data_IF_553642797225
#
_entry.id   IF_553642797225
#
_cell.length_a   1.000
_cell.length_b   1.000
_cell.length_c   1.000
_cell.angle_alpha   90.00
_cell.angle_beta   90.00
_cell.angle_gamma   90.00
#
_symmetry.space_group_name_H-M   'P 1'
#
loop_
_entity.id
_entity.type
_entity.pdbx_description
1 polymer ?
#
# COMPACT_ATOMS: atom_id res chain seq x y z
N UNK A 1 16.08 -6.24 -18.96
CA UNK A 1 15.71 -7.94 -18.57
C UNK A 1 15.08 -8.57 -17.43
N UNK A 2 14.11 -8.83 -17.45
CA UNK A 2 13.46 -9.02 -16.52
C UNK A 2 13.53 -10.09 -15.59
N UNK A 3 13.94 -10.16 -14.70
CA UNK A 3 14.06 -11.37 -13.57
C UNK A 3 12.34 -11.57 -13.19
N UNK A 4 11.93 -12.63 -13.71
CA UNK A 4 10.21 -12.94 -13.11
C UNK A 4 11.00 -14.19 -11.89
N UNK A 5 10.69 -13.25 -10.88
CA UNK A 5 10.65 -14.31 -9.78
C UNK A 5 8.85 -15.20 -9.57
N UNK A 6 9.70 -16.41 -10.28
CA UNK A 6 8.30 -17.35 -10.64
C UNK A 6 8.41 -18.10 -9.26
N UNK A 7 7.28 -17.64 -8.56
CA UNK A 7 6.88 -18.93 -7.38
C UNK A 7 6.59 -19.90 -7.53
N UNK A 8 6.74 -21.21 -8.23
CA UNK A 8 6.33 -22.51 -8.27
C UNK A 8 5.40 -23.25 -6.81
N UNK A 9 4.30 -22.92 -6.90
CA UNK A 9 3.88 -24.12 -6.00
C UNK A 9 3.85 -25.26 -6.85
N UNK A 10 4.44 -26.47 -5.49
CA UNK A 10 4.39 -27.74 -6.09
C UNK A 10 3.23 -28.52 -5.37
N UNK A 11 2.47 -28.81 -6.71
CA UNK A 11 1.29 -29.88 -6.07
C UNK A 11 2.01 -31.50 -5.57
N UNK A 12 1.82 -31.65 -3.95
CA UNK A 12 1.78 -32.85 -3.97
C UNK A 12 0.29 -33.64 -3.31
N UNK A 13 -0.43 -34.61 -4.54
CA UNK A 13 -1.26 -35.47 -3.53
C UNK A 13 -0.69 -36.67 -3.27
N UNK A 14 -0.75 -36.78 -2.26
CA UNK A 14 -0.61 -38.74 -1.61
C UNK A 14 -1.95 -38.81 -0.29
N UNK A 15 -2.95 -39.71 -0.80
CA UNK A 15 -3.92 -40.12 -0.01
C UNK A 15 -3.54 -40.87 1.26
N UNK A 16 -4.75 -41.42 2.25
CA UNK A 16 -5.13 -42.02 3.28
C UNK A 16 -4.38 -41.60 4.71
N UNK A 17 -5.26 -41.54 5.03
CA UNK A 17 -5.85 -42.26 6.32
C UNK A 17 -6.07 -42.29 7.12
N UNK A 18 -6.37 -41.71 8.69
CA UNK A 18 -7.11 -42.20 9.73
C UNK A 18 -7.38 -41.08 10.55
N UNK A 19 -8.42 -41.60 11.12
CA UNK A 19 -9.45 -40.68 11.90
C UNK A 19 -9.44 -40.26 13.01
N UNK A 20 -9.15 -38.87 13.92
CA UNK A 20 -9.60 -38.26 14.79
C UNK A 20 -9.97 -37.29 15.23
N UNK A 21 -10.86 -36.92 15.87
CA UNK A 21 -11.76 -36.15 16.33
C UNK A 21 -11.40 -35.68 17.38
N UNK A 22 -11.14 -33.98 17.31
CA UNK A 22 -10.59 -32.87 17.97
C UNK A 22 -11.65 -31.95 18.15
N UNK A 23 -11.82 -32.04 19.50
CA UNK A 23 -13.12 -30.84 20.31
C UNK A 23 -12.75 -29.36 19.62
N UNK A 24 -13.97 -29.16 19.09
CA UNK A 24 -14.08 -27.39 18.65
C UNK A 24 -13.91 -26.45 20.06
N UNK A 25 -12.90 -26.25 20.41
CA UNK A 25 -13.27 -24.84 20.96
C UNK A 25 -13.86 -23.41 20.58
N UNK A 26 -15.05 -23.56 20.83
CA UNK A 26 -15.65 -22.91 20.79
C UNK A 26 -15.24 -21.06 21.28
N UNK A 27 -15.19 -20.04 21.55
CA UNK A 27 -14.77 -18.70 21.78
C UNK A 27 -14.17 -17.69 20.92
N UNK A 28 -14.45 -16.76 20.00
CA UNK A 28 -14.66 -15.57 19.42
C UNK A 28 -15.64 -14.76 19.58
N UNK A 29 -17.00 -14.89 20.33
CA UNK A 29 -17.37 -13.62 20.60
C UNK A 29 -17.20 -12.07 20.65
N UNK A 30 -17.50 -11.23 19.76
CA UNK A 30 -17.60 -9.84 19.63
C UNK A 30 -16.52 -9.00 19.21
N UNK A 31 -16.56 -8.79 18.17
CA UNK A 31 -16.21 -7.41 17.22
C UNK A 31 -17.33 -6.30 17.35
N UNK A 32 -17.35 -6.01 18.04
CA UNK A 32 -17.62 -4.53 18.64
C UNK A 32 -16.96 -3.24 19.37
N UNK A 33 -16.91 -1.88 19.02
CA UNK A 33 -16.09 -0.81 19.71
C UNK A 33 -14.30 -1.14 19.07
N UNK A 34 -14.23 -0.77 17.58
CA UNK A 34 -13.00 0.09 17.44
C UNK A 34 -13.41 0.87 17.81
N UNK A 35 -13.22 1.65 19.17
CA UNK A 35 -13.07 2.83 19.46
C UNK A 35 -11.24 3.55 19.67
N UNK A 36 -11.06 3.87 18.03
CA UNK A 36 -9.44 4.72 18.33
C UNK A 36 -9.79 5.66 18.79
N UNK A 37 -9.52 5.76 20.30
CA UNK A 37 -9.04 7.40 20.53
C UNK A 37 -7.69 7.31 20.11
N UNK A 38 -7.42 7.81 18.56
CA UNK A 38 -6.27 8.38 18.17
C UNK A 38 -6.84 10.02 18.64
N UNK A 39 -5.74 10.21 19.52
CA UNK A 39 -5.04 11.75 20.02
C UNK A 39 -4.77 11.98 18.68
N UNK A 40 -5.32 13.25 17.99
CA UNK A 40 -4.78 14.27 16.70
C UNK A 40 -3.58 14.59 17.47
N UNK A 41 -2.41 13.98 17.38
CA UNK A 41 -1.52 14.70 17.18
C UNK A 41 -1.01 14.57 16.51
N UNK A 42 -1.52 15.99 15.69
CA UNK A 42 -0.95 16.82 14.57
C UNK A 42 0.64 16.49 15.38
N UNK A 43 1.37 16.23 15.05
CA UNK A 43 2.94 16.12 14.93
C UNK A 43 3.39 17.61 13.62
N UNK A 44 1.97 18.56 13.53
CA UNK A 44 2.95 19.95 13.98
C UNK A 44 4.79 19.56 14.19
N UNK A 45 5.50 19.04 13.22
CA UNK A 45 6.99 19.07 13.74
C UNK A 45 7.05 20.28 15.06
N UNK A 46 7.89 19.23 15.83
CA UNK A 46 8.06 20.06 16.80
C UNK A 46 8.98 21.37 15.87
N UNK A 47 8.59 22.78 16.39
CA UNK A 47 9.60 23.68 16.10
C UNK A 47 10.67 23.39 16.71
N UNK A 48 11.50 22.61 16.35
CA UNK A 48 12.71 22.53 17.01
C UNK A 48 13.13 24.43 16.81
N UNK A 49 13.27 24.81 18.15
CA UNK A 49 13.83 25.73 18.53
C UNK A 49 14.90 26.43 16.94
N UNK A 50 14.47 27.50 16.28
CA UNK A 50 14.96 27.62 15.23
C UNK A 50 16.61 28.04 15.19
N UNK A 51 17.20 27.62 16.94
CA UNK A 51 18.67 27.37 16.07
C UNK A 51 19.28 26.41 15.23
N UNK A 52 20.34 26.12 14.90
CA UNK A 52 20.81 25.40 13.94
C UNK A 52 21.15 23.97 15.27
N UNK A 53 20.95 23.00 14.14
CA UNK A 53 21.07 21.79 14.56
C UNK A 53 22.90 21.74 14.75
N UNK A 54 23.41 21.40 15.48
CA UNK A 54 24.93 21.31 15.89
C UNK A 54 25.13 19.93 15.57
N UNK A 55 25.33 19.19 14.37
CA UNK A 55 25.67 18.38 13.89
C UNK A 55 27.13 17.80 14.36
N UNK A 56 27.12 16.87 15.75
CA UNK A 56 28.38 16.58 16.34
C UNK A 56 29.71 15.27 15.27
N UNK A 57 30.40 15.93 14.91
CA UNK A 57 30.79 14.80 14.04
C UNK A 57 31.43 13.73 15.36
N UNK A 58 31.46 12.83 14.22
CA UNK A 58 31.70 11.55 14.94
C UNK A 58 32.91 11.37 15.59
N UNK A 59 33.19 10.66 17.10
CA UNK A 59 34.03 10.61 17.73
C UNK A 59 35.14 9.34 16.80
N UNK A 60 36.51 9.63 17.15
CA UNK A 60 37.36 8.51 16.19
C UNK A 60 37.22 6.97 16.91
N UNK A 61 36.30 7.26 17.96
CA UNK A 61 36.04 5.43 19.03
C UNK A 61 34.74 5.27 18.32
N UNK A 62 33.93 6.05 17.44
CA UNK A 62 32.78 5.98 17.02
C UNK A 62 32.95 5.47 15.80
N UNK A 63 33.99 5.44 15.14
CA UNK A 63 34.50 5.47 13.55
C UNK A 63 35.17 3.52 13.64
N UNK A 64 36.47 3.59 14.62
CA UNK A 64 36.65 2.60 15.08
C UNK A 64 35.36 1.35 15.41
N UNK A 65 35.01 1.47 15.88
CA UNK A 65 33.70 0.71 16.83
C UNK A 65 33.12 0.04 15.79
N UNK A 66 32.75 1.18 14.62
CA UNK A 66 31.69 0.54 13.28
C UNK A 66 32.52 -0.28 12.82
N UNK A 67 33.81 -0.05 12.68
CA UNK A 67 34.68 -1.43 11.99
C UNK A 67 35.21 -2.32 12.67
N UNK A 68 34.26 -2.46 13.68
CA UNK A 68 34.47 -3.51 14.87
C UNK A 68 33.59 -4.47 14.94
N UNK A 69 32.06 -3.97 14.69
CA UNK A 69 30.40 -3.97 14.80
C UNK A 69 30.00 -3.87 13.35
N UNK A 70 28.96 -4.51 12.56
CA UNK A 70 28.53 -4.27 12.16
C UNK A 70 26.90 -3.59 12.76
N UNK A 71 26.64 -4.55 13.67
CA UNK A 71 25.58 -4.28 14.64
C UNK A 71 25.57 -2.50 14.77
N UNK A 72 27.05 -2.85 15.43
CA UNK A 72 27.24 -1.12 15.83
C UNK A 72 26.97 0.15 14.90
N UNK A 73 27.48 -0.60 13.90
CA UNK A 73 27.48 0.91 12.59
C UNK A 73 26.18 1.19 12.27
N UNK A 74 24.93 -0.03 11.90
CA UNK A 74 23.89 0.22 11.61
C UNK A 74 22.76 1.29 12.76
N UNK A 75 23.50 0.89 14.29
CA UNK A 75 22.55 1.99 15.05
C UNK A 75 23.41 3.09 15.06
N UNK A 76 24.54 3.41 14.59
CA UNK A 76 24.92 4.63 14.65
C UNK A 76 24.00 5.68 13.15
N UNK A 77 24.40 4.27 11.64
CA UNK A 77 24.08 5.17 10.96
C UNK A 77 22.08 6.17 10.92
N UNK A 78 21.45 4.83 11.90
CA UNK A 78 20.07 4.64 12.14
C UNK A 78 19.54 5.81 12.54
N UNK A 79 20.39 6.05 14.22
CA UNK A 79 19.88 7.09 14.74
C UNK A 79 20.49 8.24 14.72
N UNK A 80 21.04 8.52 13.79
CA UNK A 80 22.04 9.73 13.63
C UNK A 80 21.17 10.46 12.09
N UNK A 81 21.14 11.88 12.67
CA UNK A 81 20.18 12.82 12.03
C UNK A 81 20.98 13.41 11.04
N UNK A 82 20.91 13.21 9.73
CA UNK A 82 22.07 13.11 8.42
C UNK A 82 22.10 14.95 8.30
N UNK A 83 23.24 15.66 8.29
CA UNK A 83 22.65 16.84 7.59
C UNK A 83 22.24 17.07 6.31
N UNK A 84 21.45 18.00 5.51
CA UNK A 84 20.56 18.14 4.38
C UNK A 84 21.38 18.08 3.26
N UNK A 85 21.60 17.37 2.01
CA UNK A 85 22.82 17.70 0.96
C UNK A 85 22.66 19.12 0.48
N UNK A 86 23.32 19.98 0.05
CA UNK A 86 23.44 20.97 -0.86
C UNK A 86 22.72 20.73 -1.91
N UNK A 87 23.07 19.75 -2.61
CA UNK A 87 23.16 19.57 -3.75
C UNK A 87 22.37 17.91 -4.23
N UNK A 88 21.82 17.62 -4.14
CA UNK A 88 20.94 16.29 -3.62
C UNK A 88 20.51 15.78 -5.24
N UNK A 89 21.01 14.09 -5.25
CA UNK A 89 20.69 14.13 -7.27
C UNK A 89 18.90 13.63 -7.12
N UNK A 90 19.20 13.80 -8.07
CA UNK A 90 17.81 13.66 -8.72
C UNK A 90 17.42 12.67 -9.09
N UNK A 91 15.79 12.17 -8.27
CA UNK A 91 15.04 11.00 -8.24
C UNK A 91 14.61 11.36 -9.33
N UNK A 92 13.64 12.13 -9.78
CA UNK A 92 13.38 12.46 -11.34
C UNK A 92 13.04 13.83 -11.56
N UNK A 93 12.35 14.20 -12.45
CA UNK A 93 12.39 15.61 -13.22
C UNK A 93 11.88 16.22 -12.02
N UNK A 94 11.13 16.34 -11.09
CA UNK A 94 10.70 17.29 -10.35
C UNK A 94 11.15 16.69 -8.68
N UNK A 95 12.08 15.90 -7.91
CA UNK A 95 12.11 15.76 -7.29
C UNK A 95 13.86 15.30 -7.08
N UNK A 96 14.18 15.12 -5.50
CA UNK A 96 15.19 14.49 -5.40
C UNK A 96 15.51 13.75 -4.50
N UNK A 97 16.47 12.78 -4.27
CA UNK A 97 16.76 11.76 -3.48
C UNK A 97 16.38 12.29 -1.88
N UNK A 98 15.73 11.76 -0.76
CA UNK A 98 15.57 11.59 0.13
C UNK A 98 17.34 11.94 1.10
N UNK A 99 17.64 13.25 2.00
CA UNK A 99 18.82 12.61 2.97
C UNK A 99 19.06 11.68 3.31
N UNK A 100 18.37 10.65 3.98
CA UNK A 100 18.64 9.26 4.59
C UNK A 100 19.12 8.25 3.40
N UNK A 101 18.62 8.83 2.22
CA UNK A 101 19.20 7.43 1.05
C UNK A 101 20.27 6.96 1.32
N UNK A 102 21.11 8.07 0.78
CA UNK A 102 22.80 7.93 0.67
C UNK A 102 23.17 7.01 1.77
N UNK A 103 23.65 7.75 2.83
CA UNK A 103 23.87 7.31 4.05
C UNK A 103 23.96 5.86 4.38
N UNK A 104 22.25 5.68 4.36
CA UNK A 104 21.62 4.08 4.49
C UNK A 104 21.95 3.12 3.66
N UNK A 105 21.96 3.08 2.52
CA UNK A 105 22.17 2.56 1.49
C UNK A 105 23.44 2.35 1.04
N UNK A 106 23.98 3.18 1.40
CA UNK A 106 26.00 2.86 1.53
C UNK A 106 26.12 2.29 2.43
N UNK A 107 25.48 2.39 3.59
CA UNK A 107 25.78 1.74 5.13
C UNK A 107 24.91 -0.26 4.35
N UNK A 108 24.25 -0.42 3.75
CA UNK A 108 24.22 -1.67 3.23
C UNK A 108 24.87 -2.16 1.94
N UNK A 109 25.71 -1.64 1.46
CA UNK A 109 26.61 -1.68 0.37
C UNK A 109 27.86 -1.81 1.58
N UNK A 110 28.66 -0.94 2.39
CA UNK A 110 30.02 -1.53 3.11
C UNK A 110 29.87 -2.62 3.73
N UNK A 111 28.55 -2.73 4.47
CA UNK A 111 28.65 -3.56 5.96
C UNK A 111 28.35 -4.77 5.05
N UNK A 112 28.09 -5.11 3.53
CA UNK A 112 28.65 -6.67 3.13
C UNK A 112 26.68 -7.25 3.29
N UNK A 113 25.66 -6.94 4.03
CA UNK A 113 24.86 -7.49 4.84
C UNK A 113 24.30 -7.99 3.63
N UNK A 114 24.09 -7.74 2.20
CA UNK A 114 23.14 -8.64 1.63
C UNK A 114 24.04 -9.12 0.88
N UNK A 115 25.16 -9.62 1.07
CA UNK A 115 26.13 -10.22 -0.24
C UNK A 115 26.66 -11.92 1.25
N UNK A 116 27.33 -12.40 0.06
CA UNK A 116 27.64 -14.30 0.70
C UNK A 116 29.22 -13.68 1.24
N UNK A 117 29.79 -12.66 1.28
CA UNK A 117 30.61 -12.14 1.66
C UNK A 117 30.91 -12.74 3.20
N UNK A 118 31.79 -13.63 3.46
CA UNK A 118 32.13 -14.30 5.02
C UNK A 118 32.53 -13.63 6.45
N UNK A 119 32.65 -11.99 6.15
CA UNK A 119 32.99 -11.33 7.06
C UNK A 119 31.38 -10.91 8.50
N UNK A 120 30.65 -11.09 7.10
CA UNK A 120 29.06 -10.60 8.06
C UNK A 120 28.79 -11.88 8.37
N UNK A 121 28.81 -12.94 7.70
CA UNK A 121 27.76 -13.90 7.76
C UNK A 121 27.45 -14.35 9.39
N UNK A 122 28.54 -14.59 10.44
CA UNK A 122 28.33 -14.52 11.69
C UNK A 122 27.96 -13.71 12.30
N UNK A 123 27.77 -12.25 11.40
CA UNK A 123 27.10 -11.32 12.51
C UNK A 123 25.49 -11.26 11.71
N UNK A 124 25.03 -11.80 10.50
CA UNK A 124 24.09 -11.43 9.63
C UNK A 124 22.69 -11.16 10.60
N UNK A 125 22.24 -12.29 10.72
CA UNK A 125 21.11 -12.03 11.58
C UNK A 125 20.93 -11.27 12.82
N UNK A 126 21.84 -10.68 13.96
CA UNK A 126 22.56 -9.65 14.61
C UNK A 126 22.55 -8.05 14.06
N UNK A 127 23.00 -7.99 12.94
CA UNK A 127 23.04 -6.77 12.39
C UNK A 127 21.62 -6.67 11.61
N UNK A 128 20.80 -7.74 10.77
CA UNK A 128 19.80 -6.95 10.20
C UNK A 128 18.99 -7.16 10.95
N UNK A 129 18.51 -7.97 12.22
CA UNK A 129 17.66 -7.12 13.28
C UNK A 129 17.89 -5.59 14.08
N UNK A 130 18.88 -5.55 13.97
CA UNK A 130 19.27 -4.02 14.30
C UNK A 130 18.51 -3.04 13.46
N UNK A 131 19.34 -3.18 12.48
CA UNK A 131 18.27 -2.59 11.18
C UNK A 131 16.98 -2.56 11.20
N UNK A 132 16.53 -3.63 11.32
CA UNK A 132 14.95 -3.71 11.31
C UNK A 132 13.97 -2.79 12.29
N UNK A 133 14.98 -3.50 13.81
CA UNK A 133 14.16 -2.72 14.57
C UNK A 133 14.62 -1.06 15.03
N UNK A 134 15.09 -0.49 14.31
CA UNK A 134 15.99 0.87 14.20
C UNK A 134 15.42 1.37 12.95
N UNK A 135 15.53 0.98 11.80
CA UNK A 135 15.12 1.74 10.95
C UNK A 135 13.27 2.56 10.73
N UNK A 136 12.41 1.87 11.17
CA UNK A 136 11.04 2.15 11.76
C UNK A 136 11.30 3.77 11.92
N UNK A 137 12.32 3.77 13.19
CA UNK A 137 12.52 4.75 14.17
C UNK A 137 13.19 6.07 14.00
N UNK A 138 14.12 6.27 12.55
CA UNK A 138 14.74 7.19 11.96
C UNK A 138 14.36 8.28 12.25
N UNK A 139 15.24 9.53 12.65
CA UNK A 139 14.53 10.57 13.06
C UNK A 139 14.21 11.51 12.02
N UNK A 140 13.27 11.48 10.97
CA UNK A 140 13.07 11.76 9.83
C UNK A 140 11.17 12.23 10.02
N UNK A 141 11.23 13.24 9.48
CA UNK A 141 9.49 13.33 9.10
C UNK A 141 8.72 11.70 8.44
N UNK A 142 7.63 11.37 8.89
CA UNK A 142 6.72 10.32 8.38
C UNK A 142 6.36 10.26 6.62
N UNK A 143 6.62 11.94 5.96
CA UNK A 143 6.88 11.40 4.34
C UNK A 143 8.70 11.10 3.97
N UNK A 144 9.38 11.91 4.65
CA UNK A 144 10.78 11.27 4.47
C UNK A 144 10.89 10.14 4.68
N UNK A 145 10.21 9.56 5.84
CA UNK A 145 10.45 7.60 6.38
C UNK A 145 9.88 6.81 4.94
N UNK A 146 9.00 7.30 5.07
CA UNK A 146 8.06 6.93 4.05
C UNK A 146 8.59 6.60 1.85
N UNK A 147 9.25 8.23 1.94
CA UNK A 147 10.18 8.02 0.54
C UNK A 147 11.48 7.49 0.32
N UNK A 148 11.94 7.16 1.82
CA UNK A 148 13.48 6.22 1.89
C UNK A 148 12.91 4.98 2.03
N UNK A 149 12.27 4.76 2.27
CA UNK A 149 11.52 3.24 2.68
C UNK A 149 11.65 2.86 1.12
N UNK A 150 10.62 3.21 0.68
CA UNK A 150 10.31 2.89 -0.83
C UNK A 150 11.40 3.08 -1.77
N UNK A 151 12.43 3.78 -2.09
CA UNK A 151 13.63 4.15 -2.34
C UNK A 151 14.58 3.07 -1.93
N UNK A 152 14.73 2.73 -0.89
CA UNK A 152 15.57 1.58 -0.48
C UNK A 152 14.73 -0.53 -1.10
N UNK A 153 13.92 -0.08 -1.04
CA UNK A 153 13.21 -1.47 -1.79
C UNK A 153 13.63 -1.16 -2.98
N UNK A 154 13.32 -0.31 -3.55
CA UNK A 154 13.80 -0.28 -5.43
C UNK A 154 15.58 -0.03 -5.34
N UNK A 155 15.91 0.56 -4.83
CA UNK A 155 17.52 0.54 -5.14
C UNK A 155 17.97 -0.86 -4.58
N UNK A 156 17.39 -1.87 -3.90
CA UNK A 156 17.85 -3.12 -3.52
C UNK A 156 17.55 -4.13 -4.79
N UNK A 157 16.32 -3.76 -4.77
CA UNK A 157 15.96 -4.72 -5.92
C UNK A 157 16.41 -4.16 -7.41
N UNK A 158 16.89 -3.09 -7.74
CA UNK A 158 17.52 -2.56 -9.20
C UNK A 158 18.91 -3.13 -8.94
N UNK A 159 19.63 -2.65 -8.32
CA UNK A 159 21.05 -2.76 -8.03
C UNK A 159 21.75 -3.92 -7.43
N UNK A 160 20.44 -4.75 -7.19
CA UNK A 160 21.29 -6.49 -6.94
C UNK A 160 22.15 -6.80 -7.56
N UNK A 161 21.98 -7.00 -8.69
CA UNK A 161 22.87 -7.36 -9.87
C UNK A 161 24.14 -6.47 -10.02
N UNK A 162 24.17 -5.41 -9.65
CA UNK A 162 25.43 -4.19 -9.63
C UNK A 162 26.07 -4.31 -8.65
N UNK A 163 25.60 -4.69 -7.13
CA UNK A 163 26.40 -5.22 -5.98
C UNK A 163 26.44 -6.62 -5.42
N UNK A 164 26.16 -7.67 -6.36
CA UNK A 164 26.44 -8.96 -5.96
C UNK A 164 25.95 -9.16 -5.08
N UNK A 165 24.40 -8.77 -4.77
CA UNK A 165 23.34 -9.12 -3.68
C UNK A 165 23.25 -10.81 -3.88
N UNK A 166 22.92 -11.35 -2.55
CA UNK A 166 23.13 -12.76 -2.48
C UNK A 166 21.41 -12.62 -2.98
N UNK A 167 20.55 -13.39 -3.46
CA UNK A 167 18.84 -13.25 -4.10
C UNK A 167 17.94 -13.70 -2.61
N UNK A 168 18.28 -14.52 -1.68
CA UNK A 168 18.09 -15.24 -0.69
C UNK A 168 17.40 -13.97 0.61
N UNK A 169 19.28 -13.52 0.66
CA UNK A 169 18.98 -11.81 1.61
C UNK A 169 18.48 -10.73 0.85
N UNK A 170 18.54 -10.32 -0.08
CA UNK A 170 18.17 -9.57 -0.79
C UNK A 170 16.38 -9.59 -0.60
N UNK A 171 15.36 -10.90 -1.21
CA UNK A 171 14.90 -11.09 -1.09
C UNK A 171 13.46 -10.77 0.73
N UNK A 172 14.14 -11.19 1.45
CA UNK A 172 14.36 -10.93 3.12
C UNK A 172 14.15 -9.49 2.76
N UNK A 173 15.38 -9.44 2.97
CA UNK A 173 15.73 -7.36 3.34
C UNK A 173 14.24 -6.69 2.85
N UNK A 174 14.13 -6.84 1.70
CA UNK A 174 12.69 -6.47 0.71
C UNK A 174 11.25 -6.46 0.91
N UNK A 175 11.52 -7.72 1.36
CA UNK A 175 10.17 -8.43 2.34
C UNK A 175 9.70 -7.45 3.90
N UNK A 176 10.75 -7.44 4.35
CA UNK A 176 10.49 -6.76 5.81
C UNK A 176 10.67 -5.40 5.71
N UNK A 177 11.29 -4.68 4.44
CA UNK A 177 10.81 -3.17 4.29
C UNK A 177 9.70 -2.90 3.63
N UNK A 178 8.90 -4.14 2.38
CA UNK A 178 7.92 -3.80 2.60
C UNK A 178 6.55 -4.04 3.34
N UNK A 179 6.78 -4.19 4.39
CA UNK A 179 5.92 -4.72 5.48
C UNK A 179 6.13 -2.92 6.62
N UNK A 180 7.24 -2.30 6.32
CA UNK A 180 7.62 -1.39 7.02
C UNK A 180 6.80 0.13 6.19
N UNK A 181 7.10 -0.01 4.62
CA UNK A 181 6.51 0.85 3.50
C UNK A 181 4.98 0.45 3.88
N UNK A 182 4.14 -0.44 3.66
CA UNK A 182 2.58 -0.75 3.90
C UNK A 182 2.60 0.28 5.37
N UNK A 183 2.61 -0.13 6.41
CA UNK A 183 2.14 0.65 7.82
C UNK A 183 2.67 2.40 7.56
N UNK A 184 3.83 2.64 6.44
CA UNK A 184 4.11 4.06 6.07
C UNK A 184 2.92 4.45 4.75
N UNK A 185 2.54 4.06 4.29
CA UNK A 185 1.70 4.40 3.10
C UNK A 185 0.38 4.63 3.54
N UNK A 186 -0.58 3.71 4.51
CA UNK A 186 -1.43 3.53 5.15
C UNK A 186 -1.26 4.60 6.04
N UNK A 187 -0.59 5.06 7.07
CA UNK A 187 -0.48 6.29 7.45
C UNK A 187 -0.41 7.61 6.75
N UNK A 188 0.04 7.73 5.34
CA UNK A 188 0.16 9.04 5.21
C UNK A 188 -1.06 8.98 4.21
N UNK A 189 -1.96 7.67 4.15
CA UNK A 189 -3.21 7.67 3.07
C UNK A 189 -4.30 7.48 4.54
N UNK A 190 -4.20 8.10 5.77
CA UNK A 190 -5.20 8.21 6.51
C UNK A 190 -5.91 9.82 7.09
N UNK A 191 -4.99 10.46 6.35
CA UNK A 191 -5.98 11.93 5.99
C UNK A 191 -6.68 12.11 5.32
N UNK A 192 -6.46 11.41 3.81
CA UNK A 192 -7.40 11.35 2.35
C UNK A 192 -8.55 10.41 3.13
N UNK A 193 -8.40 9.26 3.80
CA UNK A 193 -9.38 8.22 4.33
C UNK A 193 -10.34 9.17 4.88
N UNK A 194 -9.77 9.84 6.57
CA UNK A 194 -10.80 10.31 7.18
C UNK A 194 -11.50 11.74 5.97
N UNK A 195 -10.96 12.44 5.39
CA UNK A 195 -12.23 13.24 4.65
C UNK A 195 -12.92 12.50 3.50
N UNK A 196 -13.16 11.31 2.82
CA UNK A 196 -13.62 10.65 2.28
C UNK A 196 -14.77 9.88 2.87
N UNK A 197 -14.95 9.41 4.56
CA UNK A 197 -15.60 8.42 5.16
C UNK A 197 -17.13 8.78 5.00
N UNK A 198 -17.56 10.33 5.12
CA UNK A 198 -18.30 11.23 4.78
C UNK A 198 -19.58 10.82 3.32
N UNK A 199 -18.11 10.73 2.60
CA UNK A 199 -18.39 10.67 1.02
C UNK A 199 -19.08 9.28 0.32
N UNK A 200 -18.58 8.47 1.65
CA UNK A 200 -18.89 6.98 1.27
C UNK A 200 -20.18 6.58 2.00
N UNK A 201 -20.67 7.36 2.72
CA UNK A 201 -22.20 6.91 4.02
C UNK A 201 -22.95 7.64 2.71
N UNK A 202 -22.75 8.80 2.52
CA UNK A 202 -23.32 9.83 1.52
C UNK A 202 -24.18 9.12 0.23
N UNK A 203 -22.74 8.25 -0.06
CA UNK A 203 -23.31 7.65 -1.40
C UNK A 203 -24.01 6.16 -1.80
N UNK A 204 -23.88 5.67 -0.22
CA UNK A 204 -23.92 3.97 0.21
C UNK A 204 -26.24 4.21 0.04
N UNK A 205 -26.11 5.81 0.34
CA UNK A 205 -27.86 5.78 0.65
C UNK A 205 -28.53 5.38 -0.59
N UNK A 206 -28.14 5.98 -1.76
CA UNK A 206 -28.85 6.23 -3.12
C UNK A 206 -30.32 6.98 -3.36
N UNK A 207 -29.82 7.91 -2.02
CA UNK A 207 -30.80 8.98 -1.94
C UNK A 207 -30.12 10.96 -1.77
N UNK A 208 -29.09 10.75 -2.48
CA UNK A 208 -28.28 11.60 -2.27
C UNK A 208 -28.66 13.14 -3.54
N UNK A 209 -28.45 14.35 -3.01
CA UNK A 209 -28.58 15.25 -4.26
C UNK A 209 -27.11 15.02 -4.97
N UNK A 210 -27.82 14.93 -6.60
CA UNK A 210 -26.98 14.62 -7.05
C UNK A 210 -25.42 15.16 -7.63
N UNK A 211 -25.64 16.69 -7.46
CA UNK A 211 -24.77 17.82 -7.93
C UNK A 211 -23.97 17.96 -6.87
N UNK A 212 -24.37 18.18 -5.95
CA UNK A 212 -23.69 18.44 -4.28
C UNK A 212 -22.71 17.61 -4.11
N UNK A 213 -23.01 16.08 -4.06
CA UNK A 213 -22.53 15.12 -3.84
C UNK A 213 -21.29 14.61 -4.77
N UNK A 214 -21.35 15.05 -5.96
CA UNK A 214 -20.48 14.59 -7.47
C UNK A 214 -19.69 16.28 -6.86
N UNK A 215 -19.71 17.33 -6.66
CA UNK A 215 -18.97 18.39 -5.93
C UNK A 215 -18.12 17.98 -5.07
N UNK A 216 -18.35 17.85 -3.93
CA UNK A 216 -18.30 17.08 -3.13
C UNK A 216 -17.11 16.36 -3.07
N UNK A 217 -17.32 15.14 -4.04
CA UNK A 217 -16.08 14.10 -4.38
C UNK A 217 -14.84 14.99 -5.33
N UNK A 218 -15.34 15.66 -6.42
CA UNK A 218 -13.85 16.45 -6.54
C UNK A 218 -12.91 17.30 -6.17
N UNK A 219 -14.08 17.83 -4.92
CA UNK A 219 -13.32 18.69 -3.69
C UNK A 219 -12.28 18.08 -2.90
N UNK A 220 -12.91 16.44 -2.65
CA UNK A 220 -11.58 15.27 -2.13
C UNK A 220 -11.04 15.16 -2.45
N UNK A 221 -11.65 14.44 -3.73
CA UNK A 221 -10.18 14.62 -4.94
C UNK A 221 -8.82 15.26 -5.22
N UNK A 222 -9.27 16.76 -5.53
CA UNK A 222 -8.39 17.99 -5.58
C UNK A 222 -7.64 17.93 -4.61
N UNK A 223 -8.37 17.82 -3.58
CA UNK A 223 -7.68 18.41 -1.74
C UNK A 223 -6.75 17.25 -1.72
N UNK A 224 -6.94 15.38 -2.24
CA UNK A 224 -5.90 14.79 -2.16
C UNK A 224 -4.91 15.21 -3.04
N UNK A 225 -5.29 15.20 -3.89
CA UNK A 225 -4.11 15.35 -5.47
C UNK A 225 -3.05 16.47 -4.69
N UNK A 226 -3.22 17.51 -4.00
CA UNK A 226 -2.42 19.06 -3.46
C UNK A 226 -2.29 18.46 -2.24
N UNK A 227 -2.40 17.34 -1.67
CA UNK A 227 -2.03 17.09 -0.31
C UNK A 227 -0.69 16.54 -0.33
N UNK A 228 -0.29 15.80 -1.28
CA UNK A 228 0.98 14.95 -1.62
C UNK A 228 1.72 15.46 -2.69
N UNK A 229 3.03 15.35 -1.66
CA UNK A 229 4.41 16.34 -2.18
C UNK A 229 5.61 15.17 -2.13
N UNK A 230 5.16 14.27 -3.04
CA UNK A 230 6.26 13.26 -3.31
C UNK A 230 6.68 13.90 -4.68
N UNK A 231 6.72 14.34 -5.62
CA UNK A 231 6.76 14.13 -7.32
C UNK A 231 5.74 13.93 -8.15
N UNK A 232 5.42 14.06 -9.03
CA UNK A 232 4.17 13.75 -9.87
C UNK A 232 4.21 12.33 -9.93
N UNK A 233 5.19 11.38 -10.20
CA UNK A 233 5.44 9.87 -10.57
C UNK A 233 4.85 9.14 -9.39
N UNK A 234 5.08 9.43 -8.07
CA UNK A 234 4.60 8.94 -6.59
C UNK A 234 3.67 9.59 -6.26
N UNK A 235 3.58 10.55 -6.42
CA UNK A 235 1.84 11.41 -6.25
C UNK A 235 0.94 10.42 -7.13
N UNK A 236 0.74 10.44 -8.29
CA UNK A 236 -0.18 9.61 -8.66
C UNK A 236 0.18 7.93 -8.42
N UNK A 237 1.01 7.53 -8.09
CA UNK A 237 1.08 6.04 -7.36
C UNK A 237 0.76 5.98 -5.96
N UNK A 238 0.37 7.20 -5.18
CA UNK A 238 -0.31 7.04 -3.90
C UNK A 238 -1.59 7.42 -3.79
N UNK A 239 -1.74 8.59 -4.87
CA UNK A 239 -2.89 8.42 -5.81
C UNK A 239 -4.31 7.56 -5.95
N UNK A 240 -3.31 6.47 -6.85
CA UNK A 240 -4.29 5.52 -6.95
C UNK A 240 -4.23 4.22 -6.20
N UNK A 241 -3.47 4.01 -5.12
CA UNK A 241 -3.50 3.66 -3.70
C UNK A 241 -4.98 3.79 -2.85
N UNK A 242 -4.81 5.46 -2.69
CA UNK A 242 -5.88 6.03 -2.09
C UNK A 242 -7.45 5.71 -3.24
N UNK A 243 -7.67 5.75 -4.16
CA UNK A 243 -8.75 5.90 -5.20
C UNK A 243 -8.99 4.18 -5.19
N UNK A 244 -8.03 2.99 -4.89
CA UNK A 244 -8.54 1.78 -4.40
C UNK A 244 -9.02 1.78 -3.57
N UNK A 245 -8.43 2.21 -2.19
CA UNK A 245 -9.03 1.43 -1.31
C UNK A 245 -10.41 2.52 -0.78
N UNK A 246 -10.65 4.31 -1.18
CA UNK A 246 -11.90 4.48 -1.63
C UNK A 246 -12.92 4.05 -1.86
N UNK A 247 -12.54 2.95 -3.34
CA UNK A 247 -13.18 2.54 -3.95
C UNK A 247 -14.06 0.99 -3.55
N UNK A 248 -12.70 0.50 -2.66
CA UNK A 248 -13.47 -0.72 -1.76
C UNK A 248 -14.22 0.12 -0.81
N UNK A 249 -14.00 1.07 0.10
CA UNK A 249 -15.10 1.72 1.39
C UNK A 249 -16.45 1.86 0.20
N UNK A 250 -16.59 2.14 -0.78
CA UNK A 250 -17.71 2.38 -1.35
C UNK A 250 -18.36 1.25 -1.66
N UNK A 251 -18.03 0.06 -2.39
CA UNK A 251 -18.29 -1.29 -2.52
C UNK A 251 -18.32 -2.06 -1.22
N UNK A 252 -17.68 -2.11 0.14
CA UNK A 252 -18.40 -2.49 1.31
C UNK A 252 -19.50 -2.29 1.86
N UNK A 253 -19.50 -0.40 1.95
CA UNK A 253 -20.48 -0.02 2.35
C UNK A 253 -22.18 -0.15 2.01
N UNK A 254 -21.28 -0.13 0.33
CA UNK A 254 -22.96 -0.45 -0.53
C UNK A 254 -23.08 -2.17 -0.20
N UNK A 255 -22.65 -2.84 -0.23
CA UNK A 255 -22.71 -4.48 0.02
C UNK A 255 -23.17 -4.83 1.47
N UNK A 256 -23.39 -3.66 2.44
CA UNK A 256 -23.56 -3.82 4.15
C UNK A 256 -25.04 -3.16 3.84
N UNK A 257 -25.06 -2.28 3.02
CA UNK A 257 -26.68 -1.51 2.94
C UNK A 257 -27.60 -2.57 2.01
N UNK A 258 -27.96 -3.82 2.25
CA UNK A 258 -28.67 -4.53 1.38
C UNK A 258 -30.34 -4.38 1.58
N UNK A 259 -31.17 -3.39 1.96
CA UNK A 259 -32.17 -3.37 1.91
C UNK A 259 -32.38 -1.82 0.78
N UNK A 260 -30.98 -1.40 0.13
CA UNK A 260 -30.92 -0.49 -0.98
C UNK A 260 -31.07 -1.03 -2.02
N UNK A 261 -30.74 -2.44 -2.29
CA UNK A 261 -30.70 -3.07 -3.27
C UNK A 261 -31.77 -3.07 -3.87
N UNK A 262 -31.98 -2.42 -5.24
CA UNK A 262 -33.06 -1.91 -6.36
C UNK A 262 -32.43 -1.42 -7.56
N UNK A 263 -33.82 -1.69 -8.84
CA UNK A 263 -33.26 -1.01 -10.10
C UNK A 263 -33.06 0.56 -9.71
N UNK A 264 -33.38 1.52 -9.10
CA UNK A 264 -33.77 3.04 -9.07
C UNK A 264 -32.43 3.22 -8.42
N UNK A 265 -32.40 2.36 -7.18
CA UNK A 265 -30.74 3.19 -6.44
C UNK A 265 -29.62 2.26 -7.19
N UNK A 266 -29.56 1.68 -8.11
CA UNK A 266 -28.43 1.01 -8.77
C UNK A 266 -28.25 1.73 -10.05
N UNK A 267 -29.42 2.65 -10.41
CA UNK A 267 -29.57 3.11 -11.55
C UNK A 267 -28.99 4.91 -11.24
N UNK A 268 -29.23 4.99 -9.86
CA UNK A 268 -28.79 6.56 -9.37
C UNK A 268 -27.66 6.22 -9.46
N UNK A 269 -26.36 5.29 -8.68
CA UNK A 269 -25.64 5.14 -8.66
C UNK A 269 -24.57 4.74 -9.70
N UNK A 270 -25.06 4.23 -11.08
CA UNK A 270 -24.75 4.07 -12.40
C UNK A 270 -24.58 5.55 -12.71
N UNK A 271 -25.19 6.23 -12.65
CA UNK A 271 -25.16 7.67 -13.41
C UNK A 271 -24.59 8.61 -12.68
N UNK A 272 -24.11 8.19 -11.12
CA UNK A 272 -22.77 8.98 -10.43
C UNK A 272 -21.80 8.91 -10.93
N UNK A 273 -21.50 7.41 -10.78
CA UNK A 273 -20.43 6.84 -11.56
C UNK A 273 -19.64 7.00 -12.75
N UNK A 274 -20.54 7.54 -13.27
CA UNK A 274 -20.22 7.69 -14.71
C UNK A 274 -20.15 9.24 -14.87
N UNK A 275 -20.44 10.06 -14.10
CA UNK A 275 -19.94 11.67 -13.80
C UNK A 275 -19.04 11.75 -13.50
N UNK A 276 -18.74 11.17 -12.43
CA UNK A 276 -17.40 11.28 -11.26
C UNK A 276 -16.36 10.11 -12.31
N UNK A 277 -16.51 9.47 -12.90
CA UNK A 277 -14.86 9.08 -13.89
C UNK A 277 -14.69 9.71 -14.95
N UNK A 278 -15.81 10.37 -15.65
CA UNK A 278 -15.80 11.15 -16.78
C UNK A 278 -15.05 12.12 -16.52
N UNK A 279 -15.51 13.28 -15.10
CA UNK A 279 -14.80 14.40 -14.69
C UNK A 279 -13.97 14.54 -13.87
N UNK A 280 -13.15 13.25 -13.50
CA UNK A 280 -12.30 12.86 -12.80
C UNK A 280 -10.97 12.78 -13.50
N UNK A 281 -11.40 11.69 -14.38
CA UNK A 281 -10.54 10.77 -15.32
C UNK A 281 -10.13 9.84 -14.61
N UNK A 282 -10.57 9.67 -13.82
CA UNK A 282 -10.78 8.14 -12.82
C UNK A 282 -11.48 6.98 -13.05
N UNK A 283 -10.89 5.52 -12.64
CA UNK A 283 -11.86 4.49 -13.00
C UNK A 283 -11.69 3.45 -11.80
N UNK A 284 -13.05 3.34 -11.66
CA UNK A 284 -13.15 2.25 -10.57
C UNK A 284 -14.20 0.62 -10.87
N UNK A 285 -13.33 -0.17 -11.10
CA UNK A 285 -13.51 -0.98 -11.86
C UNK A 285 -14.11 -1.68 -11.53
N UNK A 286 -14.11 -2.13 -10.04
CA UNK A 286 -14.61 -3.19 -9.13
C UNK A 286 -16.34 -2.58 -9.06
N UNK A 287 -16.33 -1.57 -8.47
CA UNK A 287 -17.61 -0.53 -8.21
C UNK A 287 -18.37 -0.42 -9.50
N UNK A 288 -17.99 -0.22 -10.23
CA UNK A 288 -18.58 -0.41 -12.10
C UNK A 288 -19.30 -2.06 -11.91
N UNK A 289 -18.32 -2.73 -11.75
CA UNK A 289 -19.29 -4.63 -12.03
C UNK A 289 -20.24 -4.68 -10.63
N UNK A 290 -20.18 -3.93 -10.03
CA UNK A 290 -20.53 -4.43 -8.72
C UNK A 290 -22.37 -3.61 -8.70
N UNK A 291 -22.25 -1.91 -9.76
CA UNK A 291 -23.01 -1.31 -10.06
C UNK A 291 -24.10 -2.07 -11.19
N UNK A 292 -23.36 -2.79 -11.86
CA UNK A 292 -23.53 -3.41 -13.02
C UNK A 292 -24.56 -4.36 -12.87
N UNK A 293 -23.64 -5.44 -12.01
CA UNK A 293 -24.52 -6.79 -11.46
C UNK A 293 -25.98 -6.11 -10.86
N UNK A 294 -26.11 -5.14 -10.26
CA UNK A 294 -27.79 -4.68 -9.59
C UNK A 294 -28.08 -3.93 -10.52
N UNK A 295 -27.57 -3.12 -11.19
CA UNK A 295 -28.77 -2.74 -12.38
C UNK A 295 -29.42 -4.08 -13.57
N UNK A 296 -28.43 -4.80 -13.64
CA UNK A 296 -28.60 -5.93 -14.94
C UNK A 296 -28.99 -7.20 -13.75
N UNK A 297 -29.81 -6.97 -12.42
CA UNK A 297 -29.83 -7.97 -11.57
C UNK A 297 -30.89 -8.90 -12.18
N UNK A 298 -32.35 -8.51 -12.69
CA UNK A 298 -33.06 -9.38 -12.94
C UNK A 298 -32.58 -10.06 -14.38
N UNK A 299 -32.17 -9.55 -15.41
CA UNK A 299 -31.38 -10.28 -16.53
C UNK A 299 -30.21 -11.74 -15.94
N UNK A 300 -29.40 -10.87 -15.10
CA UNK A 300 -28.45 -12.49 -14.35
C UNK A 300 -29.53 -13.22 -13.76
N UNK A 301 -30.73 -13.12 -13.06
CA UNK A 301 -31.28 -13.96 -12.11
C UNK A 301 -31.56 -15.08 -13.17
N UNK A 302 -31.95 -14.11 -14.81
CA UNK A 302 -32.98 -15.52 -15.82
C UNK A 302 -32.00 -16.11 -16.36
N UNK A 303 -30.63 -15.28 -16.65
CA UNK A 303 -30.00 -16.14 -16.93
C UNK A 303 -28.41 -15.85 -16.82
N UNK A 304 -27.93 -16.83 -15.99
CA UNK A 304 -27.25 -16.61 -15.18
C UNK A 304 -25.80 -16.71 -15.78
N UNK A 305 -25.86 -16.65 -17.17
CA UNK A 305 -24.15 -16.89 -17.71
C UNK A 305 -23.72 -15.65 -18.19
N UNK A 306 -24.98 -14.65 -18.09
CA UNK A 306 -24.57 -12.78 -18.41
C UNK A 306 -23.61 -12.08 -16.79
N UNK A 307 -23.90 -12.95 -15.92
CA UNK A 307 -22.77 -12.65 -14.74
C UNK A 307 -21.14 -12.66 -15.34
N UNK A 308 -20.77 -13.70 -16.34
CA UNK A 308 -19.20 -13.55 -16.68
C UNK A 308 -19.24 -12.66 -17.45
N UNK A 309 -19.70 -12.08 -18.34
CA UNK A 309 -19.79 -10.85 -19.33
C UNK A 309 -20.12 -9.63 -18.72
N UNK A 310 -20.90 -9.43 -17.55
CA UNK A 310 -21.19 -8.28 -16.70
C UNK A 310 -19.90 -7.74 -15.71
N UNK A 311 -19.53 -9.07 -15.06
CA UNK A 311 -18.93 -8.67 -13.45
C UNK A 311 -17.99 -9.59 -13.24
N UNK A 312 -16.89 -10.43 -14.49
CA UNK A 312 -16.29 -11.42 -14.79
C UNK A 312 -15.67 -11.46 -13.48
N UNK A 313 -15.24 -10.46 -12.27
CA UNK A 313 -14.33 -10.63 -11.24
C UNK A 313 -14.91 -10.74 -9.85
N UNK A 314 -16.04 -10.68 -10.07
CA UNK A 314 -16.88 -10.52 -8.71
C UNK A 314 -17.44 -12.39 -8.47
N UNK A 315 -17.38 -12.89 -7.39
CA UNK A 315 -17.73 -13.60 -6.45
C UNK A 315 -19.16 -14.36 -7.16
N UNK A 316 -19.55 -15.19 -7.60
CA UNK A 316 -20.43 -15.47 -7.79
C UNK A 316 -21.50 -15.35 -6.56
N UNK A 317 -20.97 -16.26 -5.52
CA UNK A 317 -21.75 -16.02 -4.07
C UNK A 317 -22.46 -14.57 -3.74
N UNK A 318 -21.08 -13.02 -4.07
CA UNK A 318 -21.75 -12.09 -3.90
C UNK A 318 -22.91 -11.68 -4.86
N UNK A 319 -23.00 -11.92 -6.04
CA UNK A 319 -24.41 -11.85 -6.61
C UNK A 319 -25.53 -12.63 -6.65
N UNK A 320 -25.21 -13.43 -6.27
CA UNK A 320 -26.41 -14.69 -5.44
C UNK A 320 -26.89 -13.49 -4.23
N UNK A 321 -26.26 -13.30 -3.57
CA UNK A 321 -26.51 -12.61 -2.56
C UNK A 321 -27.18 -11.02 -3.23
N UNK A 322 -26.51 -10.54 -3.84
CA UNK A 322 -27.25 -9.00 -4.57
C UNK A 322 -29.08 -9.81 -5.22
N UNK A 323 -28.72 -11.03 -5.57
CA UNK A 323 -30.23 -11.48 -6.37
C UNK A 323 -31.37 -11.40 -5.26
N UNK A 324 -30.88 -12.12 -4.05
CA UNK A 324 -31.76 -12.46 -3.10
C UNK A 324 -32.28 -11.63 -1.88
N UNK A 325 -31.32 -10.63 -2.08
CA UNK A 325 -31.70 -9.18 -1.13
C UNK A 325 -32.08 -8.62 -2.35
N UNK A 326 -32.19 -8.50 -3.48
CA UNK A 326 -33.08 -7.48 -4.22
C UNK A 326 -34.38 -7.03 -4.07
N UNK A 327 -34.73 -5.93 -3.69
CA UNK A 327 -36.05 -5.38 -3.48
C UNK A 327 -37.36 -4.74 -4.84
N UNK A 328 -37.99 -4.37 -4.21
CA UNK A 328 -38.71 -4.07 -5.71
C UNK A 328 -38.65 -2.81 -5.95
N UNK A 329 -39.45 -2.37 -7.12
CA UNK A 329 -39.55 -0.77 -7.51
C UNK A 329 -40.60 -0.93 -8.10
N UNK A 330 -40.54 0.47 -8.57
CA UNK A 330 -41.43 0.73 -10.01
C UNK A 330 -40.90 0.04 -11.23
N UNK A 331 -39.48 -0.31 -11.64
CA UNK A 331 -39.19 -0.85 -12.64
C UNK A 331 -39.00 -2.50 -12.54
N UNK A 332 -38.83 -3.28 -11.29
CA UNK A 332 -39.31 -4.09 -10.39
C UNK A 332 -40.21 -4.80 -9.98
N UNK A 333 -41.06 -5.18 -10.10
CA UNK A 333 -42.15 -5.32 -9.33
C UNK A 333 -42.56 -7.06 -8.87
N UNK A 334 -41.19 -8.24 -9.49
CA UNK A 334 -41.30 -8.47 -8.24
C UNK A 334 -40.22 -9.31 -7.75
N UNK A 335 -39.95 -10.74 -7.07
CA UNK A 335 -39.23 -10.57 -6.50
C UNK A 335 -38.18 -11.13 -7.26
N UNK A 336 -36.88 -11.36 -7.66
CA UNK A 336 -35.93 -12.35 -7.92
C UNK A 336 -35.75 -13.65 -8.52
N UNK A 337 -35.39 -14.32 -8.84
CA UNK A 337 -35.47 -15.88 -8.74
C UNK A 337 -33.72 -15.84 -8.41
N UNK A 338 -33.99 -17.09 -7.92
CA UNK A 338 -32.32 -17.55 -7.11
C UNK A 338 -31.97 -18.80 -8.04
N UNK A 339 -32.77 -19.61 -8.27
CA UNK A 339 -32.81 -21.22 -8.29
C UNK A 339 -31.91 -21.39 -9.37
N UNK A 340 -32.27 -20.81 -10.80
CA UNK A 340 -31.27 -21.05 -11.82
C UNK A 340 -29.78 -20.66 -11.65
N UNK A 341 -29.38 -19.63 -11.28
CA UNK A 341 -28.53 -19.10 -10.69
C UNK A 341 -27.89 -19.60 -9.75
N UNK A 342 -28.51 -20.33 -8.91
CA UNK A 342 -27.56 -21.54 -7.45
C UNK A 342 -27.57 -22.75 -8.24
N UNK A 343 -28.09 -23.07 -9.15
CA UNK A 343 -28.09 -24.44 -10.04
C UNK A 343 -26.60 -24.23 -11.31
N UNK A 344 -26.49 -23.39 -12.02
CA UNK A 344 -25.50 -22.56 -12.90
C UNK A 344 -24.31 -23.02 -11.60
N UNK A 345 -24.05 -22.07 -11.01
CA UNK A 345 -22.77 -21.60 -10.32
C UNK A 345 -22.83 -22.76 -9.20
N UNK A 346 -23.30 -23.90 -9.10
CA UNK A 346 -23.95 -25.19 -8.16
C UNK A 346 -22.89 -24.76 -6.38
N UNK A 347 -24.31 -23.29 -6.22
CA UNK A 347 -24.23 -22.84 -4.71
C UNK A 347 -25.27 -23.46 -3.95
N UNK A 348 -24.94 -24.55 -2.85
CA UNK A 348 -26.04 -24.74 -2.02
C UNK A 348 -26.78 -24.07 -1.58
N UNK A 349 -26.34 -22.67 -0.77
CA UNK A 349 -27.60 -22.15 0.14
C UNK A 349 -26.98 -20.41 -0.47
N UNK A 350 -28.25 -19.74 -0.17
CA UNK A 350 -28.57 -18.20 -0.30
C UNK A 350 -27.89 -17.84 0.75
N UNK A 351 -26.35 -17.08 0.74
CA UNK A 351 -26.08 -16.25 1.69
C UNK A 351 -27.32 -15.14 2.57
N UNK A 352 -26.81 -15.55 3.50
CA UNK A 352 -27.88 -14.58 4.74
C UNK A 352 -26.54 -12.92 4.90
N UNK A 353 -25.50 -13.35 5.22
CA UNK A 353 -24.58 -12.14 4.99
C UNK A 353 -23.73 -12.31 3.94
N UNK A 354 -22.79 -11.16 3.68
CA UNK A 354 -21.69 -11.30 2.64
C UNK A 354 -20.69 -10.68 3.19
N UNK A 355 -19.11 -10.93 3.93
CA UNK A 355 -18.36 -10.37 4.38
C UNK A 355 -17.81 -9.58 3.49
N UNK A 356 -16.81 -8.55 4.44
CA UNK A 356 -16.51 -7.18 3.83
C UNK A 356 -15.39 -7.89 2.57
N UNK A 357 -15.39 -7.16 1.44
CA UNK A 357 -14.70 -7.80 0.50
C UNK A 357 -13.33 -6.85 0.84
N UNK A 358 -11.89 -8.23 0.88
CA UNK A 358 -10.73 -7.51 1.90
C UNK A 358 -10.31 -6.75 0.84
N UNK A 359 -9.33 -6.12 1.39
CA UNK A 359 -8.61 -4.75 0.86
C UNK A 359 -7.64 -5.81 -0.05
N UNK A 360 -7.12 -4.86 -0.86
CA UNK A 360 -6.26 -4.93 -1.84
C UNK A 360 -5.02 -5.63 -1.09
N UNK A 361 -4.10 -6.26 -1.26
CA UNK A 361 -3.21 -7.26 -0.54
C UNK A 361 -1.56 -7.30 -0.97
N UNK A 362 -1.38 -6.17 -1.75
CA UNK A 362 -0.40 -6.09 -2.12
C UNK A 362 0.28 -4.62 -3.08
N UNK A 363 1.26 -4.06 -2.70
CA UNK A 363 1.49 -2.91 -3.04
C UNK A 363 2.59 -2.75 -4.18
N UNK A 364 2.59 -3.07 -5.61
CA UNK A 364 3.20 -3.22 -7.01
C UNK A 364 4.19 -1.65 -7.00
N UNK A 365 5.14 -2.51 -6.54
CA UNK A 365 6.52 -0.74 -6.79
C UNK A 365 6.65 -0.93 -7.62
N UNK A 366 6.93 -2.50 -8.86
CA UNK A 366 8.15 -2.21 -9.92
C UNK A 366 7.44 -1.67 -11.46
N UNK A 367 6.43 -0.56 -11.07
CA UNK A 367 5.63 -0.23 -12.15
C UNK A 367 6.80 1.59 -12.40
N UNK A 368 6.94 1.83 -10.81
CA UNK A 368 7.66 3.22 -10.50
C UNK A 368 8.98 2.94 -10.79
N UNK A 369 9.75 1.56 -11.06
CA UNK A 369 11.20 1.78 -11.08
C UNK A 369 11.83 2.04 -12.63
N UNK A 370 10.92 1.76 -13.85
CA UNK A 370 11.23 2.29 -15.01
C UNK A 370 11.51 3.82 -15.66
N UNK A 371 10.85 4.80 -14.53
CA UNK A 371 10.84 6.25 -14.44
C UNK A 371 11.64 6.79 -13.95
N UNK A 372 12.29 6.50 -12.93
CA UNK A 372 12.90 6.92 -11.48
C UNK A 372 14.41 6.91 -11.87
N UNK A 373 15.46 7.93 -11.78
CA UNK A 373 17.06 7.97 -11.70
C UNK A 373 17.66 7.25 -10.82
N UNK A 374 17.25 5.93 -10.55
CA UNK A 374 17.88 5.34 -9.29
C UNK A 374 19.66 4.93 -9.69
N UNK A 375 20.23 4.70 -10.91
CA UNK A 375 21.28 4.78 -10.87
C UNK A 375 22.36 6.11 -10.66
N UNK A 376 21.61 7.30 -9.91
CA UNK A 376 22.03 8.35 -9.74
C UNK A 376 22.00 8.79 -8.46
N UNK A 377 21.54 8.04 -7.77
CA UNK A 377 21.50 7.95 -6.29
C UNK A 377 22.81 7.75 -5.26
N UNK A 378 24.11 7.96 -5.96
CA UNK A 378 24.92 8.48 -5.15
C UNK A 378 25.74 9.19 -6.13
N UNK A 379 25.54 9.87 -6.85
CA UNK A 379 25.87 11.40 -7.86
C UNK A 379 25.49 12.90 -6.88
N UNK A 380 26.62 12.84 -6.10
CA UNK A 380 26.64 13.97 -5.49
C UNK A 380 28.04 14.91 -5.39
N UNK A 381 28.48 16.05 -4.94
CA UNK A 381 29.41 17.15 -4.55
C UNK A 381 30.27 16.35 -3.69
N UNK A 382 31.58 16.49 -3.84
CA UNK A 382 32.81 15.67 -2.64
C UNK A 382 32.76 16.91 -1.43
N UNK A 383 32.13 18.03 -1.58
CA UNK A 383 32.09 19.17 -0.60
C UNK A 383 30.53 19.23 0.00
N UNK A 384 29.56 17.76 0.01
CA UNK A 384 28.31 17.92 0.76
C UNK A 384 28.94 17.61 2.25
N UNK A 385 28.04 18.44 3.05
CA UNK A 385 28.32 17.94 4.93
C UNK A 385 28.66 16.97 5.47
N UNK A 386 27.48 15.97 4.63
CA UNK A 386 26.90 14.42 5.41
C UNK A 386 28.28 13.72 4.68
N UNK A 387 29.32 14.05 3.52
CA UNK A 387 30.16 13.04 3.20
C UNK A 387 31.24 13.02 4.19
N UNK A 388 31.29 14.27 5.23
CA UNK A 388 32.68 14.58 5.92
C UNK A 388 32.42 14.27 7.24
N UNK A 389 30.99 13.41 7.30
CA UNK A 389 30.87 12.74 8.99
C UNK A 389 31.63 11.55 8.92
N UNK A 390 31.58 10.77 7.73
CA UNK A 390 32.18 9.02 8.14
C UNK A 390 32.78 9.15 6.73
N UNK A 391 33.93 8.50 7.02
CA UNK A 391 34.91 8.06 5.87
C UNK A 391 34.41 7.17 4.92
N UNK A 392 33.26 6.15 5.27
CA UNK A 392 32.82 4.86 3.91
C UNK A 392 32.19 5.89 3.09
N UNK A 393 31.13 6.84 3.33
CA UNK A 393 30.65 7.44 2.52
C UNK A 393 31.64 7.98 1.21
N UNK A 394 32.64 8.18 1.17
CA UNK A 394 33.18 8.63 0.14
C UNK A 394 33.75 7.45 -1.01
N UNK A 395 33.12 6.35 -0.11
CA UNK A 395 33.70 4.86 -1.11
C UNK A 395 32.65 5.18 -1.91
N UNK A 396 31.63 5.15 -1.77
CA UNK A 396 30.35 4.69 -2.75
C UNK A 396 29.82 6.52 -3.32
N UNK A 397 30.66 7.31 -3.53
CA UNK A 397 30.37 8.67 -4.70
C UNK A 397 30.59 8.25 -5.66
N UNK A 398 29.98 8.71 -6.66
CA UNK A 398 30.33 9.06 -8.00
C UNK A 398 30.04 10.62 -8.28
N UNK A 399 31.25 11.38 -8.98
CA UNK A 399 31.25 12.57 -9.02
C UNK A 399 30.17 12.78 -10.41
N UNK A 400 29.38 13.96 -10.10
CA UNK A 400 28.08 14.23 -11.06
C UNK A 400 28.06 13.64 -12.50
#
# INVERSE_FOLDING_TARGET
>A
MVINLHITEKTQESNNGDEDEIDFIEGYDDVSSYESSYSEEEEEGQSINGGPVEYQMPSLEDESMMELSVEYFFHVVLTYKWPPMKNPPLLSGDITFPTPVLPIFAAVLHSKLLTDDKSVEDHYDSAFNVFMEEYPNIPYTHSERFMTTLILILLSSHCAIKYNFNPQKAAVFISQLQIIFEKQLMKILQPAFNRSEMLVNRFSTATFEFDYLLSDFKDVMAMNRNSFKYGQLINTYVMNWFLLFFEYNLLNKIIQCKTRFSFSNAMQWNSFLSAFESDEKVTMKRLREVISALVMAQSISQNPELRDEICPNLPPYLILYFIANYSKDSNIKHALKTSAYMKKYKIKAIPQKYDPLPPPNSFGLMQLMKNLYLNSWNKCSEDEECLTIYKYLKLHIESP
#
